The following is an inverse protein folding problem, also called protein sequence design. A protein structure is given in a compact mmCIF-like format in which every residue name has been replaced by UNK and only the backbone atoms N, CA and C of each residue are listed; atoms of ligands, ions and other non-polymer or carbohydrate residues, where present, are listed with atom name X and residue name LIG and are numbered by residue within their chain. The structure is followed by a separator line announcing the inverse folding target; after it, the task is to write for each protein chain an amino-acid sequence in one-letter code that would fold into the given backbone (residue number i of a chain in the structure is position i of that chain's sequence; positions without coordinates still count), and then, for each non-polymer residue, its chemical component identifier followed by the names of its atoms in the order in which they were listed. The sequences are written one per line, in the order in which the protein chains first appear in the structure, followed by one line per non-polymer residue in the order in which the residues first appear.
data_IF_123546876163
#
_entry.id   IF_123546876163
#
_cell.length_a   1.000
_cell.length_b   1.000
_cell.length_c   1.000
_cell.angle_alpha   90.00
_cell.angle_beta   90.00
_cell.angle_gamma   90.00
#
_symmetry.space_group_name_H-M   'P 1'
#
loop_
_entity.id
_entity.type
_entity.pdbx_description
1 polymer ?
#
# COMPACT_ATOMS: atom_id res chain seq x y z
N UNK A 1 -18.63 33.55 -87.32
CA UNK A 1 -20.43 33.80 -86.88
C UNK A 1 -20.92 34.19 -85.80
N UNK A 2 -21.10 35.55 -85.46
CA UNK A 2 -22.31 36.53 -85.39
C UNK A 2 -23.42 35.83 -84.83
N UNK A 3 -23.68 35.76 -83.42
CA UNK A 3 -24.56 37.17 -83.25
C UNK A 3 -24.56 37.15 -81.86
N UNK A 4 -24.53 38.46 -80.56
CA UNK A 4 -26.00 39.12 -80.23
C UNK A 4 -25.99 39.16 -79.00
N UNK A 5 -25.34 40.12 -78.11
CA UNK A 5 -26.74 40.45 -76.83
C UNK A 5 -27.84 41.11 -77.46
N UNK A 6 -29.17 40.91 -76.15
CA UNK A 6 -29.10 42.63 -75.77
C UNK A 6 -29.29 42.22 -74.44
N UNK A 7 -29.21 43.23 -73.29
CA UNK A 7 -29.57 44.15 -72.56
C UNK A 7 -30.51 44.41 -72.07
N UNK A 8 -31.05 44.95 -70.73
CA UNK A 8 -31.89 45.42 -70.09
C UNK A 8 -31.97 45.25 -68.47
N UNK A 9 -31.14 46.25 -67.97
CA UNK A 9 -31.76 47.27 -66.90
C UNK A 9 -32.14 46.52 -65.80
N UNK A 10 -31.42 47.68 -64.78
CA UNK A 10 -31.21 47.78 -63.49
C UNK A 10 -33.04 48.01 -62.68
N UNK A 11 -32.92 47.51 -61.39
CA UNK A 11 -33.78 48.18 -60.48
C UNK A 11 -33.25 48.07 -59.07
N UNK A 12 -32.93 48.73 -58.17
CA UNK A 12 -32.13 48.91 -57.21
C UNK A 12 -33.58 48.67 -55.82
N UNK A 13 -33.17 47.37 -54.99
CA UNK A 13 -33.82 47.58 -53.97
C UNK A 13 -33.12 47.32 -52.71
N UNK A 14 -33.19 48.45 -51.87
CA UNK A 14 -32.25 48.90 -50.81
C UNK A 14 -32.76 47.23 -49.49
N UNK A 15 -32.00 46.93 -49.08
CA UNK A 15 -32.64 45.62 -47.69
C UNK A 15 -31.57 46.29 -46.91
N UNK A 16 -32.18 46.74 -45.60
CA UNK A 16 -31.47 46.51 -44.73
C UNK A 16 -31.42 45.18 -43.93
N UNK A 17 -29.84 45.72 -43.86
CA UNK A 17 -28.94 43.90 -43.20
C UNK A 17 -29.31 44.73 -41.47
N UNK A 18 -30.00 43.59 -41.03
CA UNK A 18 -30.37 43.77 -39.50
C UNK A 18 -28.92 42.72 -39.03
N UNK A 19 -27.73 43.01 -38.33
CA UNK A 19 -27.18 42.27 -37.88
C UNK A 19 -27.47 41.59 -36.56
N UNK A 20 -27.67 40.45 -36.75
CA UNK A 20 -27.51 39.27 -35.25
C UNK A 20 -26.52 38.70 -35.09
N UNK A 21 -26.04 39.61 -34.06
CA UNK A 21 -25.40 39.00 -33.14
C UNK A 21 -25.50 37.88 -31.86
N UNK A 22 -25.08 36.46 -32.94
CA UNK A 22 -24.90 35.24 -32.10
C UNK A 22 -24.30 35.18 -31.04
N UNK A 23 -24.32 35.50 -29.86
CA UNK A 23 -23.45 35.38 -28.35
C UNK A 23 -23.35 34.37 -28.00
N UNK A 24 -22.36 34.11 -28.29
CA UNK A 24 -21.62 32.30 -28.49
C UNK A 24 -21.64 32.31 -26.79
N UNK A 25 -22.49 31.99 -25.65
CA UNK A 25 -22.52 31.32 -24.25
C UNK A 25 -21.86 30.42 -23.53
N UNK A 26 -20.56 30.53 -23.67
CA UNK A 26 -19.72 29.26 -23.16
C UNK A 26 -19.77 29.00 -21.83
N UNK A 27 -21.13 28.05 -21.82
CA UNK A 27 -21.64 27.47 -20.68
C UNK A 27 -20.52 26.65 -19.55
N UNK A 28 -19.68 27.55 -18.77
CA UNK A 28 -18.52 26.83 -17.68
C UNK A 28 -19.23 25.31 -17.31
N UNK A 29 -19.25 24.39 -17.63
CA UNK A 29 -19.15 22.94 -16.98
C UNK A 29 -18.52 23.24 -16.01
N UNK A 30 -18.89 23.32 -15.03
CA UNK A 30 -18.65 23.09 -13.12
C UNK A 30 -18.29 22.03 -13.28
N UNK A 31 -17.34 20.83 -13.38
CA UNK A 31 -17.51 19.70 -12.65
C UNK A 31 -17.50 19.93 -11.41
N UNK A 32 -18.68 19.64 -11.04
CA UNK A 32 -19.03 19.30 -9.29
C UNK A 32 -18.19 18.39 -9.06
N UNK A 33 -17.60 18.53 -7.97
CA UNK A 33 -16.59 17.03 -7.20
C UNK A 33 -18.56 16.52 -6.99
N UNK A 34 -18.11 15.06 -7.48
CA UNK A 34 -18.87 14.33 -6.78
C UNK A 34 -18.98 14.24 -5.53
N UNK A 35 -20.14 14.35 -4.91
CA UNK A 35 -20.28 14.32 -3.28
C UNK A 35 -19.87 12.51 -2.61
N UNK A 36 -18.71 12.90 -2.23
CA UNK A 36 -18.21 11.18 -1.84
C UNK A 36 -19.13 11.01 -0.88
N UNK A 37 -19.51 9.75 -1.56
CA UNK A 37 -21.03 8.87 -0.63
C UNK A 37 -20.26 8.43 0.37
N UNK A 38 -21.08 8.85 1.91
CA UNK A 38 -20.88 8.41 2.88
C UNK A 38 -20.59 6.79 2.87
N UNK A 39 -18.82 6.36 3.14
CA UNK A 39 -18.81 5.17 3.00
C UNK A 39 -19.65 4.38 4.31
N UNK A 40 -20.11 3.57 3.40
CA UNK A 40 -21.27 2.74 4.29
C UNK A 40 -20.86 1.75 5.15
N UNK A 41 -21.72 1.87 6.44
CA UNK A 41 -21.02 1.50 7.84
C UNK A 41 -20.47 0.20 7.82
N UNK A 42 -19.69 -0.19 8.26
CA UNK A 42 -18.99 -1.26 8.03
C UNK A 42 -19.54 -2.40 9.39
N UNK A 43 -20.61 -2.99 8.76
CA UNK A 43 -21.28 -4.02 10.11
C UNK A 43 -20.17 -4.38 11.08
N UNK A 44 -20.38 -4.42 12.62
CA UNK A 44 -19.62 -5.25 13.88
C UNK A 44 -19.62 -6.79 12.89
N UNK A 45 -19.03 -7.59 12.89
CA UNK A 45 -18.90 -9.12 12.93
C UNK A 45 -17.33 -9.16 13.36
N UNK A 46 -17.85 -10.70 13.84
CA UNK A 46 -17.31 -11.00 14.87
C UNK A 46 -15.91 -11.97 14.40
N UNK A 47 -14.70 -11.52 14.35
CA UNK A 47 -13.56 -12.36 13.75
C UNK A 47 -13.94 -13.97 14.94
N UNK A 48 -13.72 -15.00 14.08
CA UNK A 48 -13.25 -16.29 15.34
C UNK A 48 -12.29 -16.28 15.81
N UNK A 49 -12.09 -17.23 16.68
CA UNK A 49 -10.67 -17.05 17.89
C UNK A 49 -9.90 -17.64 17.40
N UNK A 50 -10.19 -18.54 16.47
CA UNK A 50 -9.24 -19.12 15.62
C UNK A 50 -8.43 -18.46 14.24
N UNK A 51 -9.50 -17.94 14.01
CA UNK A 51 -8.83 -16.68 12.88
C UNK A 51 -7.89 -15.42 13.68
N UNK A 52 -8.54 -15.31 14.70
CA UNK A 52 -7.77 -14.22 15.13
C UNK A 52 -6.80 -14.84 16.12
N UNK A 53 -6.46 -16.06 16.28
CA UNK A 53 -5.18 -16.59 16.54
C UNK A 53 -4.05 -16.87 15.51
N UNK A 54 -5.01 -17.68 14.50
CA UNK A 54 -3.97 -17.37 12.83
C UNK A 54 -3.54 -16.31 12.25
N UNK A 55 -3.96 -14.47 12.52
CA UNK A 55 -4.20 -13.36 12.02
C UNK A 55 -2.59 -13.00 13.16
N UNK A 56 -2.40 -13.12 14.31
CA UNK A 56 -1.55 -13.51 15.09
C UNK A 56 -0.37 -14.08 15.10
N UNK A 57 -0.88 -15.46 14.71
CA UNK A 57 0.86 -16.10 14.41
C UNK A 57 1.02 -15.92 12.68
N UNK A 58 0.21 -15.82 12.64
CA UNK A 58 0.87 -15.59 10.33
C UNK A 58 2.02 -14.36 10.43
N UNK A 59 1.31 -13.00 11.25
CA UNK A 59 2.06 -12.07 11.87
C UNK A 59 3.51 -12.55 12.42
N UNK A 60 3.05 -13.24 13.33
CA UNK A 60 4.40 -13.59 14.29
C UNK A 60 4.68 -12.36 15.56
N UNK A 61 3.37 -12.32 15.93
CA UNK A 61 3.12 -11.15 16.82
C UNK A 61 4.00 -11.64 18.00
N UNK A 62 4.75 -10.84 18.28
CA UNK A 62 5.85 -10.64 19.83
C UNK A 62 5.59 -9.90 20.65
N UNK A 63 6.26 -10.20 22.11
CA UNK A 63 6.45 -9.13 23.51
C UNK A 63 6.85 -7.29 22.85
N UNK A 64 7.52 -7.53 21.76
CA UNK A 64 8.09 -6.55 20.97
C UNK A 64 7.09 -5.44 20.39
N UNK A 65 6.29 -6.54 19.88
CA UNK A 65 4.99 -5.62 19.17
C UNK A 65 4.48 -4.66 19.78
N UNK A 66 4.49 -3.40 18.69
CA UNK A 66 3.11 -2.72 19.25
C UNK A 66 2.24 -2.41 17.84
N UNK A 67 1.25 -3.51 18.57
CA UNK A 67 -0.07 -3.85 17.20
C UNK A 67 -1.10 -2.27 17.36
N UNK A 68 -1.79 -2.03 15.93
CA UNK A 68 -2.74 -2.04 15.80
C UNK A 68 -4.05 -2.53 15.17
N UNK A 69 -5.17 -2.07 15.67
CA UNK A 69 -6.49 -3.10 14.87
C UNK A 69 -7.42 -1.72 14.71
N UNK A 70 -7.48 -2.33 13.62
CA UNK A 70 -8.45 -1.06 12.62
C UNK A 70 -9.92 -1.74 12.60
N UNK A 71 -11.18 -0.88 13.30
CA UNK A 71 -12.23 -1.15 13.62
C UNK A 71 -12.49 -2.37 14.48
N UNK A 72 -11.91 -1.96 15.49
CA UNK A 72 -11.30 -3.65 16.44
C UNK A 72 -13.13 -3.93 17.02
N UNK A 73 -13.75 -3.41 17.03
CA UNK A 73 -14.99 -4.20 17.32
C UNK A 73 -15.13 -4.02 19.15
N UNK A 74 -15.28 -5.45 19.52
CA UNK A 74 -14.84 -5.80 21.04
C UNK A 74 -13.71 -5.84 21.67
N UNK A 75 -13.18 -5.59 20.55
CA UNK A 75 -11.20 -5.55 20.98
C UNK A 75 -10.74 -6.82 21.19
N UNK A 76 -11.17 -8.14 20.43
CA UNK A 76 -10.21 -9.56 20.55
C UNK A 76 -9.37 -9.78 20.18
N UNK A 77 -9.36 -8.89 19.32
CA UNK A 77 -7.42 -9.19 18.91
C UNK A 77 -6.86 -8.33 19.29
N UNK A 78 -6.50 -7.26 19.61
CA UNK A 78 -5.75 -6.60 20.61
C UNK A 78 -5.57 -7.10 21.90
N UNK A 79 -6.67 -7.58 22.63
CA UNK A 79 -6.79 -8.52 23.64
C UNK A 79 -5.96 -9.71 23.70
N UNK A 80 -6.41 -10.36 22.95
CA UNK A 80 -5.55 -11.77 22.58
C UNK A 80 -4.14 -11.40 22.04
N UNK A 81 -3.77 -10.44 21.70
CA UNK A 81 -2.54 -10.27 21.55
C UNK A 81 -1.61 -9.92 23.23
N UNK A 82 -2.08 -8.70 23.25
CA UNK A 82 -1.86 -8.77 25.06
C UNK A 82 -1.43 -9.80 25.88
N UNK A 83 -2.98 -10.57 25.54
CA UNK A 83 -2.55 -11.85 26.91
C UNK A 83 -1.94 -12.81 26.30
N UNK A 84 -2.01 -13.46 24.70
CA UNK A 84 -1.01 -14.42 24.84
C UNK A 84 0.22 -14.49 24.14
N UNK A 85 0.62 -13.42 23.67
CA UNK A 85 1.74 -13.01 22.73
C UNK A 85 2.70 -11.87 23.76
N UNK A 86 2.00 -11.62 24.59
CA UNK A 86 2.90 -10.16 25.36
C UNK A 86 2.71 -8.42 24.66
N UNK A 87 2.15 -8.94 23.65
CA UNK A 87 2.41 -7.48 22.30
C UNK A 87 1.61 -6.57 23.04
N UNK A 88 1.73 -5.21 23.08
CA UNK A 88 1.18 -3.60 23.09
C UNK A 88 0.61 -3.20 21.92
N UNK A 89 -0.88 -2.81 22.46
CA UNK A 89 -1.80 -2.71 21.18
C UNK A 89 -2.67 -1.49 21.63
N UNK A 90 -3.43 -1.01 20.54
CA UNK A 90 -4.49 0.10 20.08
C UNK A 90 -5.34 -0.46 19.75
N UNK A 91 -6.40 -0.43 19.74
CA UNK A 91 -7.71 -0.72 19.11
C UNK A 91 -8.23 0.84 18.66
N UNK A 92 -8.52 0.87 17.45
CA UNK A 92 -9.41 1.88 16.88
C UNK A 92 -10.50 1.75 16.23
N UNK A 93 -11.64 2.04 17.02
CA UNK A 93 -13.34 1.77 16.37
C UNK A 93 -14.27 3.30 16.89
N UNK A 94 -15.32 3.04 15.61
CA UNK A 94 -15.81 4.60 15.59
C UNK A 94 -17.12 4.48 16.15
N UNK A 95 -17.41 3.25 16.52
CA UNK A 95 -18.74 3.01 17.34
C UNK A 95 -18.79 3.01 18.89
N UNK A 96 -18.92 3.96 19.84
CA UNK A 96 -18.61 4.38 21.23
C UNK A 96 -18.95 2.90 22.25
N UNK A 97 -20.19 2.33 22.01
CA UNK A 97 -20.45 1.72 22.29
C UNK A 97 -19.26 0.09 22.42
N UNK A 98 -18.77 0.35 21.54
CA UNK A 98 -18.00 -1.15 21.12
C UNK A 98 -16.62 -0.92 21.22
N UNK A 99 -16.36 0.64 22.28
CA UNK A 99 -15.08 1.42 22.45
C UNK A 99 -15.39 0.53 23.81
N UNK A 100 -17.11 0.97 24.55
CA UNK A 100 -16.79 1.03 26.02
C UNK A 100 -16.82 -0.40 25.87
N UNK A 101 -17.66 -1.52 25.06
CA UNK A 101 -17.24 -2.79 25.58
C UNK A 101 -15.60 -3.64 25.23
N UNK A 102 -14.82 -2.76 24.56
CA UNK A 102 -13.67 -3.00 24.13
C UNK A 102 -12.63 -3.28 25.42
N UNK A 103 -13.04 -1.71 26.33
CA UNK A 103 -12.54 -1.71 27.39
C UNK A 103 -12.61 -2.54 28.48
N UNK A 104 -13.96 -2.85 28.70
CA UNK A 104 -14.45 -3.80 29.72
C UNK A 104 -13.90 -4.86 29.50
N UNK A 105 -14.07 -5.48 28.41
CA UNK A 105 -13.64 -6.63 27.73
C UNK A 105 -11.91 -7.11 28.20
N UNK A 106 -11.16 -5.42 28.12
CA UNK A 106 -9.51 -5.70 28.24
C UNK A 106 -9.16 -5.82 29.87
N UNK A 107 -9.98 -5.00 30.41
CA UNK A 107 -10.01 -5.57 32.18
C UNK A 107 -10.54 -6.73 32.96
N UNK A 108 -11.83 -7.15 32.07
CA UNK A 108 -12.12 -8.94 32.57
C UNK A 108 -11.07 -9.37 32.24
N UNK A 109 -10.31 -9.54 31.29
CA UNK A 109 -9.29 -10.22 30.66
C UNK A 109 -8.14 -10.22 31.21
N UNK A 110 -7.77 -9.04 32.28
CA UNK A 110 -6.35 -8.50 33.12
C UNK A 110 -5.38 -8.29 32.32
N UNK A 111 -5.73 -7.33 31.00
CA UNK A 111 -4.45 -6.83 30.00
C UNK A 111 -4.34 -5.30 29.67
N UNK A 112 -5.81 -4.51 30.52
CA UNK A 112 -5.73 -3.34 30.06
C UNK A 112 -4.87 -2.20 30.16
N UNK A 113 -3.45 -2.62 30.62
CA UNK A 113 -1.93 -1.88 31.06
C UNK A 113 -1.51 -2.09 29.07
N UNK A 114 -1.88 -2.74 28.59
CA UNK A 114 -1.02 -3.48 27.29
C UNK A 114 -2.31 -3.00 26.19
N UNK A 115 -3.23 -3.18 26.37
CA UNK A 115 -4.63 -2.78 25.44
C UNK A 115 -5.34 -1.75 25.77
N UNK A 116 -5.36 -0.75 24.75
CA UNK A 116 -5.75 0.67 24.54
C UNK A 116 -6.73 0.42 23.75
N UNK A 117 -8.25 0.94 23.82
CA UNK A 117 -9.09 0.98 22.49
C UNK A 117 -9.55 2.73 22.69
N UNK A 118 -9.65 3.37 21.70
CA UNK A 118 -10.26 4.77 21.61
C UNK A 118 -11.34 4.75 20.09
N UNK A 119 -12.44 5.39 20.98
CA UNK A 119 -12.88 5.93 20.08
C UNK A 119 -12.37 7.01 18.73
N UNK A 120 -12.38 6.55 17.25
CA UNK A 120 -11.28 7.45 16.30
C UNK A 120 -11.67 6.83 14.83
N UNK A 121 -11.95 7.65 13.91
CA UNK A 121 -11.86 7.36 12.71
C UNK A 121 -10.19 6.69 12.26
N UNK A 122 -10.34 5.73 11.93
CA UNK A 122 -9.08 4.65 10.86
C UNK A 122 -8.55 5.47 9.90
N UNK A 123 -8.99 6.18 9.22
CA UNK A 123 -8.56 6.85 8.53
C UNK A 123 -7.79 8.28 8.73
N UNK A 124 -7.92 8.77 9.89
CA UNK A 124 -7.65 9.92 10.63
C UNK A 124 -6.06 9.46 12.10
N UNK A 125 -5.95 8.25 11.64
CA UNK A 125 -5.25 7.53 13.03
C UNK A 125 -3.62 7.67 12.07
N UNK A 126 -2.48 7.84 13.17
CA UNK A 126 -1.37 7.50 12.85
C UNK A 126 -0.78 6.24 12.69
N UNK A 127 -0.84 5.47 11.98
CA UNK A 127 0.03 4.31 12.05
C UNK A 127 1.16 4.31 11.85
N UNK A 128 2.27 5.08 11.86
CA UNK A 128 3.79 5.04 11.63
C UNK A 128 4.39 4.43 12.95
N UNK A 129 3.56 4.29 14.22
CA UNK A 129 4.65 3.85 15.54
C UNK A 129 4.24 2.31 15.44
N UNK A 130 2.92 1.82 14.38
CA UNK A 130 2.96 0.33 15.03
C UNK A 130 3.68 -0.81 13.95
N UNK A 131 4.06 -1.74 14.69
CA UNK A 131 4.57 -2.69 13.78
C UNK A 131 3.85 -4.08 13.09
N UNK A 132 2.64 -3.61 13.75
CA UNK A 132 1.88 -5.09 13.26
C UNK A 132 0.09 -4.03 13.00
N UNK A 133 -0.15 -4.36 11.60
CA UNK A 133 -1.88 -3.89 11.37
C UNK A 133 -2.77 -4.80 11.52
N UNK A 134 -4.13 -5.26 11.73
CA UNK A 134 -4.65 -6.19 11.92
C UNK A 134 -6.38 -5.21 11.20
N UNK A 135 -6.68 -6.31 10.64
CA UNK A 135 -8.21 -5.47 9.90
C UNK A 135 -8.77 -6.46 9.06
N UNK A 136 -10.64 -6.43 10.06
CA UNK A 136 -11.58 -7.03 9.12
C UNK A 136 -12.18 -6.05 8.53
N UNK A 137 -12.17 -5.71 7.67
CA UNK A 137 -12.48 -4.60 7.18
C UNK A 137 -13.52 -5.04 5.73
N UNK A 138 -14.22 -4.34 4.76
CA UNK A 138 -14.64 -4.12 3.46
C UNK A 138 -13.37 -4.12 2.75
N UNK A 139 -13.25 -4.61 1.58
CA UNK A 139 -12.57 -4.95 0.59
C UNK A 139 -12.51 -2.91 0.14
N UNK A 140 -13.24 -2.38 -0.15
CA UNK A 140 -13.36 -0.86 -0.64
C UNK A 140 -12.54 -0.21 0.48
N UNK A 141 -12.26 -0.25 2.01
CA UNK A 141 -12.01 0.61 2.73
C UNK A 141 -10.40 0.15 3.18
N UNK A 142 -9.82 -1.54 2.72
CA UNK A 142 -8.46 -1.71 2.32
C UNK A 142 -8.27 -1.75 1.56
N UNK A 143 -8.67 -0.61 0.05
CA UNK A 143 -8.42 -0.83 -0.85
C UNK A 143 -8.09 0.79 -0.87
N UNK A 144 -8.89 1.66 -0.18
CA UNK A 144 -8.47 3.52 0.24
C UNK A 144 -7.46 3.10 0.95
N UNK A 145 -7.18 2.12 2.28
CA UNK A 145 -6.27 2.38 2.95
C UNK A 145 -4.43 1.93 2.81
N UNK A 146 -4.81 1.19 1.15
CA UNK A 146 -3.62 0.65 0.67
C UNK A 146 -2.27 2.17 0.20
N UNK A 147 -2.61 3.42 -0.41
CA UNK A 147 -1.70 3.83 -0.77
C UNK A 147 -1.00 4.89 1.18
N UNK A 148 -1.65 4.12 1.75
CA UNK A 148 -1.02 5.37 3.59
C UNK A 148 0.06 3.87 3.56
N UNK A 149 -1.08 2.70 3.90
CA UNK A 149 -0.01 1.13 4.23
C UNK A 149 1.41 0.82 3.57
N UNK A 150 0.72 1.64 2.17
CA UNK A 150 2.54 1.85 0.93
C UNK A 150 3.83 2.35 1.90
N UNK A 151 3.53 3.44 2.10
CA UNK A 151 3.77 4.57 3.22
C UNK A 151 4.61 3.95 4.39
N UNK A 152 4.41 2.86 4.99
CA UNK A 152 4.77 2.59 6.38
C UNK A 152 6.06 2.44 6.26
N UNK A 153 6.44 1.86 7.28
CA UNK A 153 7.91 1.50 7.49
C UNK A 153 8.27 0.29 7.01
N UNK A 154 9.20 -0.18 5.98
CA UNK A 154 9.76 -1.71 5.62
C UNK A 154 9.65 -2.60 6.73
N UNK A 155 8.88 -3.51 6.69
CA UNK A 155 8.76 -4.60 7.55
C UNK A 155 7.55 -4.42 8.07
N UNK A 156 7.04 -3.56 9.00
CA UNK A 156 5.44 -3.20 8.99
C UNK A 156 4.76 -4.69 8.71
N UNK A 157 4.25 -5.26 9.62
CA UNK A 157 3.29 -6.37 8.70
C UNK A 157 1.45 -6.37 8.79
N UNK A 158 1.33 -6.41 8.14
CA UNK A 158 -0.28 -5.89 7.33
C UNK A 158 -1.40 -7.20 7.71
N UNK A 159 -1.77 -7.78 8.49
CA UNK A 159 -3.03 -8.81 8.31
C UNK A 159 -4.07 -8.25 8.11
N UNK A 160 -4.66 -9.18 7.19
CA UNK A 160 -6.24 -8.91 6.96
C UNK A 160 -7.23 -9.62 6.57
N UNK A 161 -8.23 -10.25 7.49
CA UNK A 161 -9.34 -10.87 7.66
C UNK A 161 -10.27 -11.04 6.11
N UNK A 162 -10.25 -12.11 5.65
CA UNK A 162 -10.78 -12.12 4.36
C UNK A 162 -10.71 -11.45 2.89
N UNK A 163 -10.54 -10.15 3.30
CA UNK A 163 -10.72 -8.99 2.52
C UNK A 163 -9.19 -8.94 1.45
N UNK A 164 -8.74 -8.63 0.83
CA UNK A 164 -7.01 -8.11 -0.58
C UNK A 164 -7.30 -6.98 -0.47
N UNK A 165 -6.20 -6.58 -0.89
CA UNK A 165 -5.57 -4.98 -1.06
C UNK A 165 -5.90 -4.98 -3.06
N UNK A 166 -6.29 -5.49 -3.80
CA UNK A 166 -6.44 -5.31 -4.87
C UNK A 166 -5.51 -6.40 -5.24
N UNK A 167 -4.71 -5.11 -6.84
CA UNK A 167 -3.43 -6.04 -6.82
C UNK A 167 -2.33 -6.03 -6.64
N UNK A 168 -2.38 -5.47 -4.98
CA UNK A 168 -0.73 -6.15 -4.31
C UNK A 168 -1.52 -7.33 -3.38
N UNK A 169 -0.94 -8.76 -4.31
CA UNK A 169 -0.72 -9.72 -3.63
C UNK A 169 -0.34 -9.80 -2.37
N UNK A 170 -0.78 -10.92 -1.63
CA UNK A 170 -0.53 -11.01 0.06
C UNK A 170 1.18 -11.88 -0.29
N UNK A 171 1.89 -11.82 0.83
CA UNK A 171 3.12 -12.13 1.10
C UNK A 171 2.77 -13.78 1.36
N UNK A 172 1.62 -14.16 1.97
CA UNK A 172 1.01 -15.56 2.67
C UNK A 172 -0.52 -15.23 2.55
N UNK A 173 -1.34 -16.55 2.39
CA UNK A 173 -2.69 -16.57 2.73
C UNK A 173 -2.67 -17.98 3.68
N UNK A 174 -3.19 -17.98 4.56
CA UNK A 174 -3.84 -19.30 5.34
C UNK A 174 -5.13 -18.88 4.47
N UNK A 175 -6.02 -20.57 5.12
CA UNK A 175 -7.43 -20.64 4.87
C UNK A 175 -7.72 -21.71 6.18
N UNK A 176 -8.90 -21.27 6.40
CA UNK A 176 -8.97 -22.13 8.07
C UNK A 176 -10.80 -22.27 7.72
N UNK A 177 -10.99 -23.83 8.51
CA UNK A 177 -12.34 -24.02 9.09
C UNK A 177 -12.75 -23.07 9.65
N UNK A 178 -13.96 -22.28 9.43
CA UNK A 178 -15.04 -21.83 10.35
C UNK A 178 -16.50 -22.26 9.84
N UNK A 179 -16.49 -23.28 11.09
CA UNK A 179 -18.19 -24.00 10.47
C UNK A 179 -19.35 -23.13 10.86
N UNK A 180 -18.88 -22.25 11.94
CA UNK A 180 -20.09 -21.62 12.31
C UNK A 180 -19.83 -20.30 12.40
N UNK A 181 -19.07 -19.86 10.51
CA UNK A 181 -19.27 -18.42 9.74
C UNK A 181 -20.52 -18.33 9.59
N UNK A 182 -20.97 -16.71 10.33
CA UNK A 182 -22.30 -16.34 9.81
C UNK A 182 -22.21 -15.38 8.71
N UNK A 183 -21.23 -14.80 8.16
CA UNK A 183 -21.33 -14.17 6.86
C UNK A 183 -20.32 -14.82 5.54
N UNK A 184 -21.01 -14.67 4.24
CA UNK A 184 -20.25 -15.38 3.05
C UNK A 184 -21.50 -16.69 3.10
N UNK A 185 -20.82 -17.53 2.19
CA UNK A 185 -21.00 -18.88 1.64
C UNK A 185 -20.78 -20.10 1.77
N UNK A 186 -19.18 -19.46 2.53
CA UNK A 186 -18.03 -20.11 2.30
C UNK A 186 -17.62 -20.48 3.99
N UNK A 187 -17.64 -21.70 4.71
CA UNK A 187 -17.69 -22.20 6.16
C UNK A 187 -16.18 -21.77 6.05
N UNK A 188 -15.43 -20.68 5.40
CA UNK A 188 -13.48 -20.85 5.09
C UNK A 188 -13.49 -19.12 5.67
N UNK A 189 -12.54 -19.17 6.37
CA UNK A 189 -11.78 -17.90 6.72
C UNK A 189 -10.23 -17.59 5.32
N UNK A 190 -9.78 -16.26 5.05
CA UNK A 190 -9.08 -16.32 4.72
C UNK A 190 -7.72 -15.03 5.50
N UNK A 191 -6.83 -15.72 5.91
CA UNK A 191 -5.98 -14.90 6.81
C UNK A 191 -5.15 -14.46 5.57
N UNK A 192 -5.06 -13.01 5.24
CA UNK A 192 -4.11 -12.82 3.87
C UNK A 192 -2.49 -11.92 5.11
N UNK A 193 -1.21 -11.95 4.94
CA UNK A 193 -0.50 -11.24 5.19
C UNK A 193 0.32 -10.68 4.16
N UNK A 194 0.94 -9.13 4.20
CA UNK A 194 1.50 -8.08 3.81
C UNK A 194 2.98 -7.67 4.19
N UNK A 195 3.93 -7.68 3.72
CA UNK A 195 4.94 -7.02 4.80
C UNK A 195 5.60 -5.85 3.84
N UNK A 196 5.10 -4.63 4.67
CA UNK A 196 5.76 -3.61 3.78
C UNK A 196 6.84 -3.27 3.26
N UNK A 197 7.09 -3.60 1.44
CA UNK A 197 8.55 -3.72 1.04
C UNK A 197 9.33 -1.95 0.87
N UNK A 198 10.51 -2.30 0.99
CA UNK A 198 11.38 -1.46 0.85
C UNK A 198 11.50 -0.31 -0.40
N UNK A 199 11.05 0.96 -0.31
CA UNK A 199 11.17 1.38 -1.66
C UNK A 199 12.37 1.77 -1.89
N UNK A 200 12.79 0.68 -2.94
CA UNK A 200 14.13 0.49 -3.68
C UNK A 200 14.44 0.77 -5.25
N UNK A 201 13.41 1.70 -5.75
CA UNK A 201 13.27 1.90 -6.71
C UNK A 201 14.20 2.72 -7.55
N UNK A 202 15.00 3.06 -8.63
CA UNK A 202 16.06 3.64 -8.90
C UNK A 202 17.26 3.32 -9.09
N UNK A 203 18.32 4.17 -9.22
CA UNK A 203 19.53 4.09 -9.35
C UNK A 203 20.23 3.74 -7.74
N UNK A 204 21.07 2.93 -7.92
CA UNK A 204 21.70 2.46 -6.31
C UNK A 204 23.26 2.07 -7.07
N UNK A 205 24.42 3.02 -6.61
CA UNK A 205 25.82 2.79 -6.41
C UNK A 205 26.70 2.58 -5.55
N UNK A 206 27.26 1.37 -6.27
CA UNK A 206 28.20 0.53 -5.00
C UNK A 206 29.85 0.77 -5.97
N UNK A 207 31.02 0.43 -4.82
CA UNK A 207 32.02 0.53 -5.22
C UNK A 207 32.32 0.09 -6.48
N UNK A 208 33.91 0.61 -7.34
CA UNK A 208 34.31 -0.03 -8.32
C UNK A 208 33.53 0.04 -9.25
N UNK A 209 32.30 0.93 -9.97
CA UNK A 209 30.86 1.56 -10.69
C UNK A 209 30.25 0.35 -10.53
N UNK A 210 30.18 -0.42 -9.61
CA UNK A 210 28.90 -1.28 -9.91
C UNK A 210 27.56 -0.60 -9.29
N UNK A 211 26.58 -0.72 -10.13
CA UNK A 211 25.29 -0.15 -9.88
C UNK A 211 23.88 -1.12 -9.83
N UNK A 212 23.15 -1.28 -9.50
CA UNK A 212 21.84 -1.62 -9.72
C UNK A 212 20.69 -0.88 -10.04
N UNK A 213 19.84 -0.70 -11.38
CA UNK A 213 18.93 -0.02 -11.58
C UNK A 213 17.46 -0.62 -11.57
N UNK A 214 16.62 -0.08 -10.50
CA UNK A 214 15.46 -1.46 -10.03
C UNK A 214 14.14 -0.87 -10.39
N UNK A 215 13.40 -1.55 -10.65
CA UNK A 215 12.05 -0.96 -10.38
C UNK A 215 11.46 -1.96 -9.77
N UNK A 216 9.98 -1.74 -9.31
CA UNK A 216 9.70 -2.65 -8.23
C UNK A 216 7.98 -1.91 -8.61
N UNK A 217 7.41 -3.41 -8.46
CA UNK A 217 5.79 -3.66 -8.24
C UNK A 217 5.64 -4.17 -7.10
N UNK A 218 5.15 -3.50 -6.09
CA UNK A 218 4.90 -4.07 -4.81
C UNK A 218 6.43 -4.66 -4.12
N UNK A 219 6.00 -5.85 -3.99
CA UNK A 219 7.57 -6.52 -3.23
C UNK A 219 8.20 -7.27 -4.47
N UNK A 220 7.54 -7.07 -5.62
CA UNK A 220 8.53 -7.88 -6.90
C UNK A 220 9.15 -6.88 -7.66
N UNK A 221 10.80 -6.97 -7.76
CA UNK A 221 11.34 -5.90 -8.76
C UNK A 221 12.02 -7.20 -9.54
N UNK A 222 12.30 -5.83 -10.54
CA UNK A 222 12.80 -6.03 -11.70
C UNK A 222 14.12 -5.04 -12.07
N UNK A 223 14.89 -5.31 -12.55
CA UNK A 223 15.83 -4.50 -13.33
C UNK A 223 17.39 -4.73 -13.92
N UNK A 224 18.33 -4.08 -13.70
CA UNK A 224 19.65 -4.85 -13.92
C UNK A 224 20.40 -4.34 -12.77
N UNK A 225 21.67 -5.44 -13.11
CA UNK A 225 22.79 -5.33 -12.01
C UNK A 225 24.07 -5.30 -13.01
N UNK A 226 25.27 -4.63 -12.27
CA UNK A 226 26.59 -5.14 -13.07
C UNK A 226 27.27 -3.80 -12.69
N UNK A 227 28.37 -3.59 -13.60
CA UNK A 227 29.02 -2.30 -14.26
C UNK A 227 28.12 -1.82 -15.09
N UNK A 228 28.47 -0.60 -15.41
CA UNK A 228 27.12 0.44 -15.90
C UNK A 228 27.24 -0.10 -17.97
N UNK A 229 28.58 -0.28 -18.44
CA UNK A 229 28.46 -0.66 -19.62
C UNK A 229 28.40 -2.57 -19.51
N UNK A 230 28.16 -3.18 -18.61
CA UNK A 230 27.76 -5.03 -18.52
C UNK A 230 26.95 -4.99 -17.59
N UNK A 231 26.18 -4.96 -17.27
CA UNK A 231 24.87 -5.03 -16.83
C UNK A 231 23.59 -5.96 -16.84
N UNK A 232 23.48 -6.83 -16.28
CA UNK A 232 22.48 -7.62 -16.63
C UNK A 232 21.15 -7.80 -16.35
N UNK A 233 19.85 -8.13 -16.82
CA UNK A 233 19.04 -8.02 -16.41
C UNK A 233 18.41 -9.16 -14.90
N UNK A 234 18.01 -8.63 -13.73
CA UNK A 234 17.82 -9.48 -12.83
C UNK A 234 16.24 -9.00 -12.59
N UNK A 235 15.86 -10.19 -11.60
CA UNK A 235 14.57 -10.38 -10.72
C UNK A 235 14.54 -10.35 -9.41
N UNK A 236 13.49 -10.29 -8.35
CA UNK A 236 13.44 -10.66 -7.35
C UNK A 236 12.07 -9.80 -6.53
N UNK A 237 12.66 -10.00 -5.44
CA UNK A 237 11.77 -9.85 -4.40
C UNK A 237 12.16 -9.11 -3.17
N UNK A 238 11.55 -8.61 -2.04
CA UNK A 238 11.35 -7.67 -0.87
C UNK A 238 10.88 -8.43 -0.32
N UNK A 239 11.42 -8.41 0.86
CA UNK A 239 10.74 -9.05 2.07
C UNK A 239 10.83 -8.24 3.48
N UNK A 240 10.10 -7.19 3.36
CA UNK A 240 10.21 -5.95 4.38
C UNK A 240 11.13 -5.02 3.93
N UNK A 241 12.33 -5.05 4.42
CA UNK A 241 13.76 -4.49 4.18
C UNK A 241 14.72 -5.09 3.39
N UNK A 242 14.75 -6.56 3.15
CA UNK A 242 15.81 -7.31 2.74
C UNK A 242 15.56 -7.72 1.03
N UNK A 243 16.29 -7.11 0.28
CA UNK A 243 16.03 -7.59 -1.10
C UNK A 243 16.96 -8.82 -2.15
N UNK A 244 16.07 -9.56 -2.37
CA UNK A 244 16.62 -10.48 -2.97
C UNK A 244 16.87 -10.77 -4.66
N UNK A 245 17.90 -10.43 -4.98
CA UNK A 245 18.01 -10.70 -6.77
C UNK A 245 18.84 -11.53 -7.16
N UNK A 246 18.45 -12.45 -8.24
CA UNK A 246 18.69 -13.17 -8.87
C UNK A 246 18.81 -12.82 -10.66
N UNK A 247 19.70 -14.18 -10.98
CA UNK A 247 19.80 -13.81 -12.60
C UNK A 247 21.06 -15.01 -12.78
N UNK A 248 20.57 -16.24 -14.36
CA UNK A 248 21.54 -17.00 -13.90
C UNK A 248 22.84 -17.03 -13.92
N UNK A 249 23.57 -15.62 -13.70
CA UNK A 249 24.73 -15.89 -13.36
C UNK A 249 24.99 -15.19 -11.56
N UNK A 250 23.96 -15.27 -10.71
CA UNK A 250 24.33 -15.42 -9.51
C UNK A 250 23.00 -14.98 -9.00
N UNK A 251 23.41 -14.73 -7.40
CA UNK A 251 22.39 -14.01 -6.11
C UNK A 251 22.68 -13.24 -5.52
N UNK A 252 22.18 -12.02 -5.07
CA UNK A 252 22.36 -11.22 -4.49
C UNK A 252 21.16 -11.13 -3.37
N UNK A 253 21.93 -10.83 -1.85
CA UNK A 253 21.11 -10.46 -0.79
C UNK A 253 21.45 -9.11 -0.39
N UNK A 254 20.50 -8.06 -0.03
CA UNK A 254 21.09 -6.90 0.43
C UNK A 254 19.82 -6.16 1.32
N UNK A 255 20.05 -5.72 2.62
CA UNK A 255 19.05 -4.85 3.34
C UNK A 255 19.46 -3.47 3.15
N UNK A 256 17.75 -3.16 3.10
CA UNK A 256 17.87 -1.58 2.75
C UNK A 256 18.10 -0.63 4.23
N UNK A 257 17.52 0.30 4.20
CA UNK A 257 18.40 1.21 5.15
C UNK A 257 18.07 2.97 4.85
N UNK A 258 16.74 3.24 5.33
CA UNK A 258 16.55 4.55 5.01
C UNK A 258 17.44 5.51 5.35
N UNK A 259 17.51 6.66 4.66
CA UNK A 259 18.63 7.44 4.64
C UNK A 259 17.85 8.73 6.52
N UNK A 260 19.17 9.40 7.13
CA UNK A 260 18.91 9.70 8.21
C UNK A 260 19.57 11.14 7.86
N UNK A 261 18.59 12.15 8.67
CA UNK A 261 19.24 13.41 8.63
C UNK A 261 19.68 14.03 7.32
N UNK A 262 18.81 13.49 6.27
CA UNK A 262 19.40 14.33 4.95
C UNK A 262 19.86 13.20 4.19
N UNK A 263 20.62 12.01 4.67
CA UNK A 263 21.38 11.06 3.74
C UNK A 263 20.87 10.46 2.93
N UNK A 264 21.22 10.02 1.92
CA UNK A 264 20.56 9.00 0.86
C UNK A 264 20.51 7.71 1.28
N UNK A 265 19.35 7.23 1.18
CA UNK A 265 19.21 5.94 1.70
C UNK A 265 20.60 4.62 1.10
N UNK A 266 20.61 3.65 1.97
CA UNK A 266 21.65 2.99 1.39
C UNK A 266 20.62 0.81 1.06
N UNK A 267 21.64 -0.06 0.32
CA UNK A 267 21.84 -1.18 0.09
C UNK A 267 22.82 -1.92 0.41
N UNK A 268 23.13 -2.74 1.90
CA UNK A 268 24.05 -2.97 2.27
C UNK A 268 24.23 -4.39 1.93
N UNK A 269 25.01 -5.18 0.92
CA UNK A 269 24.93 -6.89 0.61
C UNK A 269 24.95 -7.40 1.70
N UNK A 270 24.27 -8.19 2.22
CA UNK A 270 24.48 -9.52 2.67
C UNK A 270 25.11 -10.63 2.29
N UNK A 271 25.24 -11.06 1.00
CA UNK A 271 25.55 -12.30 0.61
C UNK A 271 25.55 -12.13 -1.28
N UNK A 272 26.20 -12.68 -1.40
CA UNK A 272 26.33 -12.83 -3.07
C UNK A 272 27.15 -13.79 -3.72
N UNK A 273 26.57 -14.14 -4.57
CA UNK A 273 27.38 -15.57 -5.32
C UNK A 273 27.56 -15.42 -6.93
N UNK A 274 27.92 -16.19 -7.92
CA UNK A 274 28.48 -15.96 -8.95
C UNK A 274 29.14 -14.53 -9.76
N UNK A 275 28.61 -14.05 -10.52
CA UNK A 275 29.50 -12.82 -10.79
C UNK A 275 29.43 -11.37 -10.25
N UNK A 276 28.76 -11.40 -9.08
CA UNK A 276 28.22 -10.54 -7.88
C UNK A 276 29.25 -10.84 -6.53
N UNK A 277 29.74 -12.21 -6.34
CA UNK A 277 30.82 -12.70 -5.15
C UNK A 277 31.43 -11.52 -4.77
N UNK A 278 31.81 -11.00 -5.48
CA UNK A 278 33.02 -9.66 -5.10
C UNK A 278 32.29 -8.15 -4.77
N UNK A 279 30.85 -8.32 -4.41
CA UNK A 279 29.58 -7.05 -4.33
C UNK A 279 29.23 -7.94 -2.40
N UNK A 280 29.67 -8.64 -2.15
CA UNK A 280 29.43 -9.11 -0.44
C UNK A 280 30.37 -7.93 0.61
N UNK A 281 29.30 -7.38 1.23
CA UNK A 281 29.79 -6.19 2.19
C UNK A 281 29.66 -5.12 1.64
N UNK A 282 29.31 -4.84 0.51
CA UNK A 282 29.03 -3.82 -0.76
C UNK A 282 27.83 -2.81 -0.01
N UNK A 283 28.57 -1.31 0.34
CA UNK A 283 27.09 -0.53 0.24
C UNK A 283 26.78 0.12 -1.28
N UNK A 284 25.72 -0.04 -1.47
CA UNK A 284 25.40 0.93 -2.14
C UNK A 284 24.43 2.16 -1.72
N UNK A 285 24.96 3.42 -2.68
CA UNK A 285 24.18 4.60 -2.07
C UNK A 285 23.03 4.59 -3.39
N UNK A 286 21.57 5.96 -2.81
CA UNK A 286 20.86 5.87 -4.17
C UNK A 286 21.47 7.02 -4.72
N UNK A 287 21.42 6.83 -5.58
CA UNK A 287 21.70 8.27 -6.88
C UNK A 287 20.45 8.85 -7.11
N UNK A 288 20.91 9.93 -7.35
CA UNK A 288 20.13 11.28 -8.15
C UNK A 288 19.60 11.43 -9.68
N UNK A 289 20.48 10.24 -10.58
CA UNK A 289 20.86 10.71 -11.67
C UNK A 289 20.04 9.41 -12.16
N UNK A 290 20.51 8.70 -13.70
CA UNK A 290 20.86 8.17 -14.62
C UNK A 290 22.13 7.33 -14.84
N UNK A 291 23.18 7.72 -14.08
CA UNK A 291 24.54 7.48 -14.36
C UNK A 291 25.23 7.53 -12.70
N UNK A 292 25.82 6.46 -12.31
CA UNK A 292 26.56 6.80 -11.01
C UNK A 292 27.84 7.63 -11.22
N UNK A 293 27.96 8.93 -10.74
CA UNK A 293 28.89 9.54 -10.34
C UNK A 293 30.18 8.84 -9.87
N UNK A 294 31.43 8.43 -10.75
CA UNK A 294 32.46 8.05 -10.37
C UNK A 294 32.94 9.04 -8.98
#
# INVERSE_FOLDING_TARGET
MTALLPRRRALAHAALATAATLGLSLAATSHGATPVQPMEEVPFIVTPDNVTLAMLEIARVGPQDNMIDLGSGDGRIVITAARRFGARGLGVEIVPDLVQRSRENAIKAGVADRAEFREQDLFKTDLSPYSVITMYLLQEVNLALRPLLLKLKPGTRLVSHDWHMGDWQPDRTLTLDVPDKIVGREKLSRVHLWVVPAPVEGLWCGPGGAQLQLQRSYQLVQGRAGAARDSGLVTGRLDGADLHLANPGGALHARFQPGAGGAAPTLTVLSASGAWQGWREARFVQGSGEVCRI
#
